data_IF_630962163326
#
_entry.id   IF_630962163326
#
_cell.length_a   1.000
_cell.length_b   1.000
_cell.length_c   1.000
_cell.angle_alpha   90.00
_cell.angle_beta   90.00
_cell.angle_gamma   90.00
#
_symmetry.space_group_name_H-M   'P 1'
#
loop_
_entity.id
_entity.type
_entity.pdbx_description
1 polymer ?
#
# COMPACT_ATOMS: atom_id res chain seq x y z
N UNK A 1 -32.83 -4.71 -3.28
CA UNK A 1 -31.95 -3.71 -3.02
C UNK A 1 -30.62 -4.67 -3.66
N UNK A 2 -29.93 -4.10 -4.68
CA UNK A 2 -28.57 -4.90 -5.28
C UNK A 2 -27.70 -4.20 -3.87
N UNK A 3 -27.31 -5.02 -3.02
CA UNK A 3 -26.27 -4.94 -2.60
C UNK A 3 -24.79 -4.35 -3.61
N UNK A 4 -24.37 -3.57 -3.99
CA UNK A 4 -22.93 -4.04 -4.62
C UNK A 4 -21.90 -3.99 -3.53
N UNK A 5 -21.16 -5.01 -3.59
CA UNK A 5 -19.81 -5.10 -2.90
C UNK A 5 -18.86 -4.18 -3.16
N UNK A 6 -17.98 -3.28 -2.33
CA UNK A 6 -16.92 -2.88 -2.30
C UNK A 6 -15.98 -3.93 -3.38
N UNK A 7 -15.27 -3.29 -4.40
CA UNK A 7 -14.63 -3.76 -5.37
C UNK A 7 -13.08 -3.65 -4.61
N UNK A 8 -12.57 -5.29 -4.05
CA UNK A 8 -11.20 -5.38 -4.02
C UNK A 8 -10.23 -5.57 -5.08
N UNK A 9 -8.98 -4.81 -5.45
CA UNK A 9 -8.41 -4.67 -6.46
C UNK A 9 -7.39 -4.96 -6.13
N UNK A 10 -6.47 -6.13 -6.50
CA UNK A 10 -5.00 -6.75 -6.41
C UNK A 10 -3.85 -6.46 -7.63
N UNK A 11 -3.19 -5.82 -7.67
CA UNK A 11 -2.03 -5.73 -8.33
C UNK A 11 -0.55 -6.37 -7.62
N UNK A 12 0.22 -7.01 -8.48
CA UNK A 12 0.82 -8.00 -8.94
C UNK A 12 2.27 -7.80 -9.43
N UNK A 13 3.31 -7.45 -9.16
CA UNK A 13 3.97 -7.25 -10.14
C UNK A 13 5.39 -7.79 -9.43
N UNK A 14 6.82 -7.94 -10.40
CA UNK A 14 8.01 -7.88 -9.75
C UNK A 14 8.80 -6.44 -8.63
N UNK A 15 9.34 -6.23 -8.23
CA UNK A 15 9.80 -5.08 -7.81
C UNK A 15 11.05 -4.43 -9.01
N UNK A 16 10.54 -2.94 -9.02
CA UNK A 16 10.99 -2.34 -10.13
C UNK A 16 10.26 -2.15 -11.45
N UNK A 17 8.92 -3.22 -11.95
CA UNK A 17 7.99 -2.55 -12.73
C UNK A 17 6.81 -2.00 -12.83
N UNK A 18 7.30 -0.71 -11.97
CA UNK A 18 6.23 0.45 -12.06
C UNK A 18 4.83 0.00 -11.20
N UNK A 19 4.62 -0.76 -10.60
CA UNK A 19 3.47 -1.21 -9.60
C UNK A 19 3.17 0.06 -8.84
N UNK A 20 3.45 0.70 -8.36
CA UNK A 20 3.32 1.61 -7.49
C UNK A 20 3.23 3.10 -8.35
N UNK A 21 3.90 2.99 -9.36
CA UNK A 21 3.66 4.37 -10.33
C UNK A 21 1.94 3.75 -10.98
N UNK A 22 1.66 2.80 -11.15
CA UNK A 22 0.20 2.25 -11.72
C UNK A 22 -0.80 2.53 -10.60
N UNK A 23 -0.25 2.36 -9.19
CA UNK A 23 -1.33 2.53 -8.23
C UNK A 23 -1.43 3.81 -8.17
N UNK A 24 -0.51 4.58 -7.79
CA UNK A 24 -0.64 6.03 -7.78
C UNK A 24 -1.32 6.60 -8.85
N UNK A 25 -0.94 6.36 -9.96
CA UNK A 25 -1.94 6.83 -11.10
C UNK A 25 -3.29 6.84 -10.99
N UNK A 26 -3.95 5.36 -10.45
CA UNK A 26 -5.35 5.13 -10.54
C UNK A 26 -6.22 5.66 -9.39
N UNK A 27 -5.15 6.08 -8.12
CA UNK A 27 -5.75 6.95 -7.53
C UNK A 27 -5.72 8.06 -7.53
N UNK A 28 -5.05 9.16 -8.38
CA UNK A 28 -5.05 10.36 -8.14
C UNK A 28 -6.31 10.49 -9.68
N UNK A 29 -6.24 9.67 -10.49
CA UNK A 29 -7.74 9.53 -11.86
C UNK A 29 -8.90 9.13 -11.05
N UNK A 30 -9.49 8.49 -9.90
CA UNK A 30 -10.85 8.20 -9.20
C UNK A 30 -10.34 8.50 -7.79
N UNK A 31 -11.03 9.07 -7.39
CA UNK A 31 -11.41 9.58 -5.86
C UNK A 31 -12.40 7.94 -5.26
N UNK A 32 -12.60 7.21 -5.97
CA UNK A 32 -13.18 6.37 -5.29
C UNK A 32 -12.65 5.02 -5.28
N UNK A 33 -10.78 5.04 -5.07
CA UNK A 33 -10.50 4.19 -5.08
C UNK A 33 -9.27 4.63 -3.85
N UNK A 34 -8.87 3.45 -2.88
CA UNK A 34 -7.64 4.07 -2.11
C UNK A 34 -7.24 3.21 -2.02
N UNK A 35 -5.63 3.47 -1.61
CA UNK A 35 -4.71 2.60 -1.35
C UNK A 35 -4.63 1.96 -0.41
N UNK A 36 -4.49 0.78 0.00
CA UNK A 36 -4.00 -0.41 1.30
C UNK A 36 -2.75 -0.30 1.63
N UNK A 37 -2.45 0.56 2.28
CA UNK A 37 -1.25 1.04 2.95
C UNK A 37 -0.94 -0.40 4.16
N UNK A 38 0.33 -1.10 3.89
CA UNK A 38 0.13 -2.31 4.24
C UNK A 38 1.46 -1.93 5.38
N UNK A 39 1.82 -2.82 6.49
CA UNK A 39 2.85 -2.38 7.44
C UNK A 39 3.93 -3.20 7.05
N UNK A 40 5.25 -2.98 7.46
CA UNK A 40 6.40 -3.59 7.27
C UNK A 40 7.67 -3.29 7.91
N UNK A 41 8.94 -4.41 8.63
CA UNK A 41 9.65 -4.19 9.18
C UNK A 41 10.97 -4.40 8.41
N UNK A 42 11.06 -4.33 7.40
CA UNK A 42 12.39 -4.24 6.07
C UNK A 42 12.87 -2.37 6.42
N UNK A 43 14.01 -2.28 6.43
CA UNK A 43 14.16 -0.45 5.94
C UNK A 43 13.87 -0.23 4.96
N UNK A 44 13.02 1.37 4.97
CA UNK A 44 12.68 1.77 3.82
C UNK A 44 13.35 1.78 2.68
N UNK A 45 13.47 1.66 1.49
CA UNK A 45 14.19 2.16 0.46
C UNK A 45 14.71 3.32 0.38
N UNK A 46 15.51 4.14 -0.84
CA UNK A 46 15.83 5.18 -0.96
C UNK A 46 14.74 6.27 -1.54
N UNK A 47 13.73 5.51 -2.36
CA UNK A 47 12.75 6.50 -3.07
C UNK A 47 11.24 5.90 -2.26
N UNK A 48 10.84 5.52 -0.75
CA UNK A 48 10.70 4.54 -0.07
C UNK A 48 9.66 6.27 0.37
N UNK A 49 8.43 6.53 0.58
CA UNK A 49 8.08 7.79 1.74
C UNK A 49 6.62 6.64 2.70
N UNK A 50 7.50 7.23 4.13
CA UNK A 50 6.76 6.55 5.18
C UNK A 50 5.34 6.70 5.50
N UNK A 51 4.47 6.24 5.88
CA UNK A 51 2.96 6.59 5.70
C UNK A 51 2.21 6.80 4.03
N UNK A 52 3.23 6.33 3.04
CA UNK A 52 2.68 6.54 2.01
C UNK A 52 2.37 5.23 0.97
N UNK A 53 4.07 5.00 1.14
CA UNK A 53 4.75 3.32 0.42
C UNK A 53 4.21 2.53 1.48
N UNK A 54 4.62 2.74 2.70
CA UNK A 54 4.61 1.76 3.92
C UNK A 54 4.32 2.42 4.97
N UNK A 55 3.81 1.96 6.13
CA UNK A 55 3.79 2.32 7.50
C UNK A 55 4.72 1.47 8.06
N UNK A 56 5.96 2.29 8.49
CA UNK A 56 7.46 1.72 9.43
C UNK A 56 6.80 1.10 10.43
N UNK A 57 7.23 0.01 10.62
CA UNK A 57 6.89 -0.54 12.49
C UNK A 57 8.49 -0.56 12.83
N UNK A 58 8.80 0.00 13.86
CA UNK A 58 9.99 0.28 14.68
C UNK A 58 9.85 -1.38 15.64
N UNK A 59 10.77 -1.92 15.55
CA UNK A 59 10.94 -3.52 15.62
C UNK A 59 10.57 -4.00 17.04
N UNK A 60 10.85 -2.57 18.04
CA UNK A 60 10.73 -3.06 19.15
C UNK A 60 9.21 -2.99 20.25
N UNK A 61 8.32 -3.06 19.04
CA UNK A 61 7.02 -3.17 19.97
C UNK A 61 6.76 -4.51 19.80
N UNK A 62 7.17 -5.44 19.27
CA UNK A 62 7.00 -6.77 19.09
C UNK A 62 7.01 -7.63 20.49
N UNK A 63 7.31 -7.57 21.77
CA UNK A 63 7.48 -8.50 22.49
C UNK A 63 7.00 -7.80 24.05
N UNK A 64 5.50 -7.20 24.25
CA UNK A 64 4.86 -7.45 25.53
C UNK A 64 3.55 -8.35 25.24
N UNK A 65 3.36 -9.88 25.66
CA UNK A 65 2.70 -10.48 25.91
C UNK A 65 2.50 -10.49 27.00
#
# INVERSE_FOLDING_TARGET
>A
MSTNSPLIIVISAPSGTGKTTIVRELIKNNENLVASVSYTTRKKRANEIDGKDYLLFLQNYFFYG
#
